data_IF_837524282988
#
_entry.id   IF_837524282988
#
_cell.length_a   1.000
_cell.length_b   1.000
_cell.length_c   1.000
_cell.angle_alpha   90.00
_cell.angle_beta   90.00
_cell.angle_gamma   90.00
#
_symmetry.space_group_name_H-M   'P 1'
#
loop_
_entity.id
_entity.type
_entity.pdbx_description
1 polymer ?
#
# COMPACT_ATOMS: atom_id res chain seq x y z
N UNK A 1 -46.86 7.40 29.77
CA UNK A 1 -45.10 7.74 29.45
C UNK A 1 -44.75 6.46 29.44
N UNK A 2 -44.44 5.72 28.27
CA UNK A 2 -44.17 4.05 27.94
C UNK A 2 -42.68 4.00 29.26
N UNK A 3 -42.77 2.84 29.59
CA UNK A 3 -41.48 2.54 30.69
C UNK A 3 -40.85 2.25 29.61
N UNK A 4 -40.22 2.52 28.57
CA UNK A 4 -38.85 1.90 27.60
C UNK A 4 -37.75 1.24 28.39
N UNK A 5 -38.13 -0.12 28.67
CA UNK A 5 -37.36 -1.64 28.93
C UNK A 5 -35.58 -0.73 29.02
N UNK A 6 -34.67 -1.58 30.11
CA UNK A 6 -33.34 -1.50 29.96
C UNK A 6 -32.81 -1.95 28.20
N UNK A 7 -33.68 -3.01 28.36
CA UNK A 7 -33.42 -3.97 26.39
C UNK A 7 -34.06 -2.96 25.72
N UNK A 8 -34.56 -2.06 25.34
CA UNK A 8 -35.20 -1.11 23.92
C UNK A 8 -34.20 -0.02 24.19
N UNK A 9 -34.09 0.82 25.38
CA UNK A 9 -32.97 1.49 25.72
C UNK A 9 -31.59 1.13 24.54
N UNK A 10 -31.24 -0.24 24.97
CA UNK A 10 -29.86 -0.57 24.15
C UNK A 10 -30.06 -0.97 22.68
N UNK A 11 -31.41 -1.20 22.41
CA UNK A 11 -31.33 -1.91 21.71
C UNK A 11 -31.57 -0.38 20.28
N UNK A 12 -31.46 0.82 21.02
CA UNK A 12 -31.29 2.41 20.48
C UNK A 12 -29.90 2.87 20.03
N UNK A 13 -28.77 2.14 20.91
CA UNK A 13 -27.76 2.74 20.90
C UNK A 13 -26.92 3.44 19.48
N UNK A 14 -26.92 2.51 19.06
CA UNK A 14 -26.32 2.17 17.79
C UNK A 14 -26.73 3.01 16.64
N UNK A 15 -27.76 3.44 16.82
CA UNK A 15 -28.57 3.90 16.33
C UNK A 15 -28.30 5.85 16.54
N UNK A 16 -28.17 5.98 17.76
CA UNK A 16 -27.95 7.01 18.15
C UNK A 16 -26.49 7.77 18.16
N UNK A 17 -25.39 7.21 17.48
CA UNK A 17 -24.39 7.65 17.23
C UNK A 17 -23.48 8.90 16.93
N UNK A 18 -24.69 8.99 16.29
CA UNK A 18 -24.29 10.79 15.72
C UNK A 18 -25.44 11.57 15.96
N UNK A 19 -25.87 11.52 17.64
CA UNK A 19 -26.49 12.47 18.21
C UNK A 19 -26.25 12.20 19.58
N UNK A 20 -25.29 12.61 19.77
CA UNK A 20 -24.92 12.57 21.45
C UNK A 20 -25.97 13.31 22.66
N UNK A 21 -27.09 13.90 22.44
CA UNK A 21 -27.67 14.36 23.19
C UNK A 21 -29.03 13.31 23.36
N UNK A 22 -29.09 12.08 22.20
CA UNK A 22 -29.95 11.53 22.37
C UNK A 22 -29.30 10.23 23.21
N UNK A 23 -28.00 10.25 22.73
CA UNK A 23 -27.03 9.20 23.38
C UNK A 23 -27.18 8.95 24.57
N UNK A 24 -26.68 10.58 25.28
CA UNK A 24 -26.76 10.74 26.63
C UNK A 24 -27.93 10.58 27.20
N UNK A 25 -28.96 10.64 26.99
CA UNK A 25 -30.29 10.58 27.72
C UNK A 25 -30.72 8.97 27.76
N UNK A 26 -29.91 8.07 26.77
CA UNK A 26 -30.13 6.54 26.63
C UNK A 26 -29.31 6.15 27.86
N UNK A 27 -28.06 6.50 27.37
CA UNK A 27 -27.16 5.91 28.63
C UNK A 27 -27.74 6.34 30.46
N UNK A 28 -28.11 7.70 30.68
CA UNK A 28 -28.94 8.23 31.74
C UNK A 28 -30.14 7.26 31.98
N UNK A 29 -30.95 6.75 30.88
CA UNK A 29 -31.75 5.67 31.54
C UNK A 29 -31.15 4.35 31.62
N UNK A 30 -30.08 4.43 31.95
CA UNK A 30 -29.21 2.86 32.00
C UNK A 30 -29.19 1.87 31.02
N UNK A 31 -28.81 2.28 29.67
CA UNK A 31 -28.45 1.78 28.85
C UNK A 31 -26.91 1.43 28.86
N UNK A 32 -26.23 0.25 28.81
CA UNK A 32 -25.19 0.07 28.89
C UNK A 32 -23.95 0.57 27.50
N UNK A 33 -23.10 1.67 28.28
CA UNK A 33 -22.18 2.03 27.18
C UNK A 33 -21.22 0.75 26.70
N UNK A 34 -21.33 -0.03 27.47
CA UNK A 34 -20.09 -0.96 26.86
C UNK A 34 -20.87 -2.39 25.53
N UNK A 35 -22.05 -1.98 25.36
CA UNK A 35 -23.10 -2.42 24.59
C UNK A 35 -22.27 -2.16 23.21
N UNK A 36 -21.96 -1.24 22.88
CA UNK A 36 -21.47 -0.61 21.73
C UNK A 36 -20.07 -0.52 21.23
N UNK A 37 -20.43 -1.08 19.87
CA UNK A 37 -18.97 -1.63 19.12
C UNK A 37 -18.45 0.21 19.06
N UNK A 38 -17.08 -0.40 19.66
CA UNK A 38 -15.68 0.69 19.73
C UNK A 38 -15.89 0.89 18.32
N UNK A 39 -15.91 -0.06 17.26
CA UNK A 39 -15.25 0.42 15.97
C UNK A 39 -16.20 1.56 15.11
N UNK A 40 -17.34 1.93 16.09
CA UNK A 40 -18.61 2.62 15.06
C UNK A 40 -18.02 4.06 16.09
N UNK A 41 -17.04 4.14 16.78
CA UNK A 41 -16.43 5.31 17.39
C UNK A 41 -16.14 6.23 16.63
N UNK A 42 -16.45 7.13 15.88
CA UNK A 42 -15.46 7.86 14.65
C UNK A 42 -15.41 9.72 15.39
N UNK A 43 -15.59 9.31 17.13
CA UNK A 43 -15.34 10.90 17.12
C UNK A 43 -15.14 10.75 18.55
N UNK A 44 -14.51 11.87 18.89
CA UNK A 44 -13.73 12.25 20.35
C UNK A 44 -14.84 12.70 21.25
N UNK A 45 -15.63 12.96 20.76
CA UNK A 45 -16.54 13.48 22.03
C UNK A 45 -17.53 12.35 22.45
N UNK A 46 -17.77 11.72 21.05
CA UNK A 46 -18.45 10.03 21.73
C UNK A 46 -17.93 9.51 22.16
N UNK A 47 -16.29 8.98 22.28
CA UNK A 47 -15.68 8.39 23.37
C UNK A 47 -15.40 9.18 24.24
N UNK A 48 -15.41 10.30 24.43
CA UNK A 48 -15.78 10.66 25.96
C UNK A 48 -16.56 10.46 26.63
N UNK A 49 -17.93 10.75 25.42
CA UNK A 49 -19.66 10.35 26.57
C UNK A 49 -19.28 9.14 26.92
N UNK A 50 -18.93 8.04 26.21
CA UNK A 50 -18.67 6.73 26.77
C UNK A 50 -18.06 6.12 27.89
N UNK A 51 -16.71 6.77 27.69
CA UNK A 51 -16.13 6.60 28.57
C UNK A 51 -16.58 7.25 30.67
N UNK A 52 -17.17 8.86 30.12
CA UNK A 52 -18.25 9.36 31.31
C UNK A 52 -19.48 8.08 32.10
N UNK A 53 -19.56 7.31 30.98
CA UNK A 53 -20.95 6.19 31.34
C UNK A 53 -19.90 4.90 31.60
N UNK A 54 -18.94 4.94 31.89
CA UNK A 54 -17.83 3.40 32.29
C UNK A 54 -17.68 2.59 31.19
N UNK A 55 -17.63 3.29 29.88
CA UNK A 55 -17.01 2.18 29.17
C UNK A 55 -15.64 1.32 28.84
N UNK A 56 -15.63 0.23 29.14
CA UNK A 56 -14.25 -0.80 29.29
C UNK A 56 -13.57 -0.70 28.50
N UNK A 57 -12.76 0.32 28.21
CA UNK A 57 -11.74 0.60 26.75
C UNK A 57 -10.58 -0.34 27.02
N UNK A 58 -10.47 -1.54 28.08
CA UNK A 58 -9.29 -2.75 28.32
C UNK A 58 -9.52 -3.51 27.33
N UNK A 59 -10.98 -4.06 27.18
CA UNK A 59 -11.28 -4.73 26.20
C UNK A 59 -11.01 -4.14 24.97
N UNK A 60 -11.54 -4.07 24.22
CA UNK A 60 -11.95 -3.31 23.22
C UNK A 60 -10.80 -2.17 22.42
N UNK A 61 -10.27 -1.36 23.48
CA UNK A 61 -9.71 0.08 23.02
C UNK A 61 -8.71 -0.50 22.10
N UNK A 62 -8.08 -1.11 21.66
CA UNK A 62 -7.11 -1.81 20.87
C UNK A 62 -7.70 -1.60 19.07
N UNK A 63 -8.86 -1.68 19.02
CA UNK A 63 -9.27 -1.71 17.42
C UNK A 63 -9.73 -0.67 17.52
N UNK A 64 -9.20 0.70 18.16
CA UNK A 64 -9.93 2.33 17.64
C UNK A 64 -8.46 2.95 17.77
N UNK A 65 -7.44 2.63 17.83
CA UNK A 65 -6.17 3.22 18.22
C UNK A 65 -5.58 4.00 16.76
N UNK A 66 -5.69 3.46 15.95
CA UNK A 66 -5.31 4.08 14.56
C UNK A 66 -6.16 5.01 14.17
N UNK A 67 -7.75 5.11 14.60
CA UNK A 67 -8.93 5.88 14.20
C UNK A 67 -8.19 7.32 14.73
N UNK A 68 -7.71 7.73 16.21
CA UNK A 68 -7.33 8.59 17.02
C UNK A 68 -5.65 8.72 16.30
N UNK A 69 -4.67 8.73 15.65
CA UNK A 69 -3.56 8.72 15.08
C UNK A 69 -3.50 9.74 14.75
N UNK A 70 -4.07 11.10 14.83
CA UNK A 70 -3.85 12.53 15.00
C UNK A 70 -4.47 13.23 16.29
N UNK A 71 -4.80 12.39 17.20
CA UNK A 71 -5.19 13.33 18.28
C UNK A 71 -4.68 12.55 19.55
N UNK A 72 -3.03 12.88 19.81
CA UNK A 72 -2.12 12.81 20.55
C UNK A 72 -2.93 12.11 22.66
N UNK A 73 -3.85 13.30 22.44
CA UNK A 73 -4.41 13.47 24.00
C UNK A 73 -5.74 12.27 24.06
N UNK A 74 -6.34 11.87 22.87
CA UNK A 74 -6.96 10.15 23.19
C UNK A 74 -6.45 9.21 23.30
N UNK A 75 -5.38 9.37 22.54
CA UNK A 75 -4.64 8.19 22.66
C UNK A 75 -4.05 8.00 23.86
N UNK A 76 -3.63 9.01 24.91
CA UNK A 76 -3.10 9.09 25.89
C UNK A 76 -4.04 8.75 26.68
N UNK A 77 -5.02 9.07 26.67
CA UNK A 77 -6.65 8.91 27.61
C UNK A 77 -6.61 7.20 27.45
N UNK A 78 -6.57 6.43 26.27
CA UNK A 78 -6.60 5.27 26.06
C UNK A 78 -5.99 4.28 26.41
N UNK A 79 -4.51 5.17 26.31
CA UNK A 79 -3.66 4.05 26.96
C UNK A 79 -3.38 3.88 28.35
N UNK A 80 -3.63 5.26 29.11
CA UNK A 80 -4.14 5.67 30.75
C UNK A 80 -5.02 4.83 31.13
N UNK A 81 -6.13 4.14 30.77
CA UNK A 81 -6.81 3.20 30.78
C UNK A 81 -6.74 2.09 30.66
N UNK A 82 -5.68 1.15 30.21
CA UNK A 82 -5.16 0.32 30.18
C UNK A 82 -5.50 -0.57 28.45
N UNK A 83 -5.73 0.17 27.42
CA UNK A 83 -5.41 -0.01 26.69
C UNK A 83 -3.86 -0.72 26.03
N UNK A 84 -4.14 -2.14 25.70
CA UNK A 84 -3.06 -2.98 25.35
C UNK A 84 -2.77 -2.26 23.68
N UNK A 85 -1.71 -1.67 23.60
CA UNK A 85 -0.82 -1.06 22.21
C UNK A 85 -0.81 -2.09 21.53
N UNK A 86 -0.14 -3.30 21.84
CA UNK A 86 0.47 -4.43 21.29
C UNK A 86 -0.53 -5.29 21.02
N UNK A 87 -1.96 -5.47 21.27
CA UNK A 87 -2.85 -6.12 20.63
C UNK A 87 -3.53 -5.08 19.65
N UNK A 88 -3.74 -6.26 18.20
CA UNK A 88 -3.99 -5.42 17.43
C UNK A 88 -5.19 -6.22 16.91
N UNK A 89 -5.97 -5.14 15.63
CA UNK A 89 -6.92 -5.77 14.95
C UNK A 89 -6.82 -6.35 14.03
N UNK A 90 -6.92 -7.41 14.02
CA UNK A 90 -6.80 -8.08 12.45
C UNK A 90 -7.83 -8.02 11.17
N UNK A 91 -8.85 -7.88 11.47
CA UNK A 91 -9.82 -7.73 10.54
C UNK A 91 -10.20 -6.97 9.89
N UNK A 92 -9.32 -5.93 9.78
CA UNK A 92 -9.21 -4.30 9.26
C UNK A 92 -8.16 -4.02 8.46
N UNK A 93 -7.62 -3.28 7.71
CA UNK A 93 -7.24 -2.44 7.20
C UNK A 93 -6.13 -1.05 7.94
N UNK A 94 -5.47 -0.63 7.95
CA UNK A 94 -4.83 0.79 8.98
C UNK A 94 -5.80 1.99 8.50
N UNK A 95 -6.54 1.99 7.52
CA UNK A 95 -7.05 3.09 7.51
C UNK A 95 -8.85 2.83 7.30
N UNK A 96 -9.26 1.42 8.48
CA UNK A 96 -10.50 0.98 9.20
C UNK A 96 -11.43 0.31 7.89
N UNK A 97 -11.42 0.07 6.81
CA UNK A 97 -11.72 -0.74 6.00
C UNK A 97 -11.28 -2.50 6.21
N UNK A 98 -12.44 -3.28 6.56
CA UNK A 98 -13.31 -4.19 6.84
C UNK A 98 -12.09 -5.05 5.94
N UNK A 99 -11.71 -6.42 6.14
CA UNK A 99 -10.89 -7.49 5.66
C UNK A 99 -12.01 -8.67 5.06
N UNK A 100 -12.11 -8.91 3.63
CA UNK A 100 -12.68 -9.71 3.47
C UNK A 100 -12.17 -11.56 4.84
N UNK A 101 -12.95 -12.44 4.32
CA UNK A 101 -13.05 -13.45 5.15
C UNK A 101 -11.79 -14.12 5.35
N UNK A 102 -11.06 -14.12 6.22
CA UNK A 102 -10.15 -15.06 6.36
C UNK A 102 -8.32 -13.87 5.95
N UNK A 103 -8.86 -12.74 5.57
CA UNK A 103 -7.88 -12.08 5.40
C UNK A 103 -7.19 -11.48 6.57
N UNK A 104 -5.95 -11.20 7.23
CA UNK A 104 -5.35 -10.64 8.05
C UNK A 104 -4.96 -9.69 8.19
N UNK A 105 -4.76 -8.32 8.59
CA UNK A 105 -3.76 -7.37 9.23
C UNK A 105 -3.11 -7.26 10.65
N UNK A 106 -1.77 -8.30 10.37
CA UNK A 106 -1.03 -8.39 11.90
C UNK A 106 0.17 -6.90 12.20
N UNK A 107 -0.11 -6.13 11.49
CA UNK A 107 0.62 -4.91 11.86
C UNK A 107 -0.04 -4.16 13.13
N UNK A 108 0.98 -3.53 13.40
CA UNK A 108 0.79 -1.61 14.40
C UNK A 108 0.07 -0.92 13.87
N UNK A 109 -1.68 -1.02 13.72
CA UNK A 109 -1.64 0.19 12.80
C UNK A 109 -1.66 1.66 13.16
N UNK A 110 -1.49 1.74 14.23
CA UNK A 110 -1.19 2.86 14.59
C UNK A 110 -0.18 3.81 14.47
N UNK A 111 0.96 3.22 14.60
CA UNK A 111 2.70 3.22 14.27
C UNK A 111 2.38 3.67 12.68
N UNK A 112 1.57 3.10 11.57
CA UNK A 112 1.46 2.83 9.78
C UNK A 112 0.72 4.34 9.41
N UNK A 113 -0.61 4.44 10.50
CA UNK A 113 -0.97 5.89 10.19
C UNK A 113 -0.46 7.17 10.71
N UNK A 114 0.58 7.27 11.50
CA UNK A 114 1.83 8.04 12.15
C UNK A 114 2.44 7.90 11.76
N UNK A 115 3.54 6.88 10.86
CA UNK A 115 4.41 7.06 9.83
C UNK A 115 3.92 7.47 8.76
N UNK A 116 2.38 7.44 7.89
CA UNK A 116 1.86 7.81 6.65
C UNK A 116 1.79 9.61 7.11
N UNK A 117 1.12 9.87 8.14
CA UNK A 117 1.77 11.63 8.86
C UNK A 117 2.91 11.90 8.91
N UNK A 118 4.00 11.09 8.96
CA UNK A 118 5.96 11.37 9.25
C UNK A 118 6.01 12.12 10.93
N UNK A 119 5.07 12.04 11.65
CA UNK A 119 4.73 12.37 12.84
C UNK A 119 5.61 11.68 13.89
N UNK A 120 7.17 12.11 13.65
CA UNK A 120 8.23 11.14 14.61
C UNK A 120 8.33 11.73 15.83
N UNK A 121 7.24 12.72 16.60
CA UNK A 121 7.18 13.05 18.44
C UNK A 121 6.17 12.19 18.57
N UNK A 122 5.18 11.69 17.87
CA UNK A 122 3.88 10.80 18.31
C UNK A 122 4.25 9.44 17.63
N UNK A 123 5.15 8.88 17.09
CA UNK A 123 5.97 7.88 16.81
C UNK A 123 6.89 7.70 18.09
N UNK A 124 7.67 7.95 18.24
CA UNK A 124 8.26 7.90 19.56
C UNK A 124 7.66 7.94 21.03
N UNK A 125 6.71 8.89 21.15
CA UNK A 125 5.70 8.63 22.31
C UNK A 125 5.03 7.41 22.11
N UNK A 126 4.35 6.69 20.91
CA UNK A 126 3.78 5.66 20.96
C UNK A 126 4.83 4.08 21.30
N UNK A 127 6.07 4.64 21.20
CA UNK A 127 6.88 3.64 21.29
C UNK A 127 7.20 3.54 22.26
N UNK A 128 7.12 4.40 23.46
CA UNK A 128 7.76 4.97 24.81
C UNK A 128 6.61 4.37 25.43
N UNK A 129 5.13 4.06 25.03
CA UNK A 129 4.12 3.52 25.59
C UNK A 129 3.86 2.34 25.51
N UNK A 130 5.00 1.69 24.30
CA UNK A 130 5.05 -0.05 23.90
C UNK A 130 4.71 -0.58 22.89
N UNK A 131 4.60 0.26 22.26
CA UNK A 131 4.33 -0.01 20.85
C UNK A 131 5.72 -0.62 19.98
N UNK A 132 5.32 -1.69 18.97
CA UNK A 132 6.30 -1.81 18.39
C UNK A 132 7.06 -2.16 17.07
N UNK A 133 7.83 -1.40 16.73
CA UNK A 133 7.96 -0.83 15.16
C UNK A 133 8.29 -2.04 14.25
N UNK A 134 8.73 -3.13 14.83
CA UNK A 134 9.42 -4.39 13.87
C UNK A 134 7.96 -4.62 13.90
N UNK A 135 6.81 -4.41 14.45
CA UNK A 135 5.60 -5.36 14.01
C UNK A 135 4.68 -4.36 13.68
N UNK A 136 5.26 -3.47 12.65
CA UNK A 136 3.90 -2.52 11.71
C UNK A 136 5.18 -1.64 10.56
N UNK A 137 4.44 -1.64 9.74
CA UNK A 137 4.61 -1.27 8.13
C UNK A 137 5.03 0.22 8.28
N UNK A 138 5.31 0.42 9.59
CA UNK A 138 6.26 2.00 9.22
C UNK A 138 6.62 2.51 7.90
N UNK A 139 7.62 1.75 7.52
CA UNK A 139 8.26 1.88 6.58
C UNK A 139 8.10 2.22 4.97
N UNK A 140 7.16 1.28 5.34
CA UNK A 140 5.90 1.21 3.84
C UNK A 140 5.01 2.29 4.20
N UNK A 141 4.47 2.66 4.72
CA UNK A 141 3.60 3.76 4.82
C UNK A 141 3.87 5.17 5.29
N UNK A 142 5.06 5.32 5.40
CA UNK A 142 6.10 6.59 5.19
C UNK A 142 5.74 7.12 3.85
N UNK A 143 5.63 6.23 2.55
CA UNK A 143 5.32 6.49 1.48
C UNK A 143 4.39 7.30 1.45
N UNK A 144 2.94 7.00 1.94
CA UNK A 144 1.73 7.97 1.75
C UNK A 144 1.61 9.14 2.33
N UNK A 145 2.83 10.20 2.87
CA UNK A 145 2.99 10.81 3.36
C UNK A 145 3.27 11.96 2.21
N UNK A 146 2.47 12.95 2.27
CA UNK A 146 1.88 14.47 1.41
C UNK A 146 3.01 15.06 1.09
N UNK A 147 3.44 15.22 2.40
CA UNK A 147 4.94 16.17 2.52
C UNK A 147 5.89 15.68 2.33
N UNK A 148 7.15 15.64 1.25
CA UNK A 148 8.24 15.15 1.03
C UNK A 148 8.92 15.11 2.29
N UNK A 149 9.24 16.34 2.72
CA UNK A 149 9.99 16.69 3.31
C UNK A 149 10.25 15.72 4.33
N UNK A 150 9.58 15.62 4.78
CA UNK A 150 9.07 14.67 6.40
C UNK A 150 8.68 13.29 6.27
N UNK A 151 8.49 12.64 4.97
CA UNK A 151 8.55 11.46 4.61
C UNK A 151 10.00 11.27 4.87
N UNK A 152 10.91 12.16 3.99
CA UNK A 152 12.42 12.05 4.04
C UNK A 152 12.99 11.87 5.62
N UNK A 153 12.53 12.99 6.19
CA UNK A 153 12.83 12.96 7.54
C UNK A 153 12.53 11.55 8.70
N UNK A 154 11.49 11.01 8.24
CA UNK A 154 11.12 9.32 8.92
C UNK A 154 11.83 8.79 8.83
N UNK A 155 12.31 8.65 7.47
CA UNK A 155 13.14 7.61 6.91
C UNK A 155 14.21 6.91 7.89
N UNK A 156 15.26 7.84 8.10
CA UNK A 156 16.74 8.25 8.77
C UNK A 156 16.10 7.29 10.08
N UNK A 157 14.84 8.17 11.07
CA UNK A 157 14.25 7.71 12.35
C UNK A 157 13.94 5.90 12.14
N UNK A 158 13.46 6.17 11.56
CA UNK A 158 12.70 4.55 11.41
C UNK A 158 13.57 4.07 11.49
N UNK A 159 15.00 3.50 10.26
CA UNK A 159 16.22 3.00 10.00
C UNK A 159 17.16 2.56 10.76
N UNK A 160 17.67 3.89 11.25
CA UNK A 160 18.73 3.84 12.18
C UNK A 160 18.58 4.20 13.73
N UNK A 161 17.27 4.82 14.10
CA UNK A 161 16.95 4.53 15.77
C UNK A 161 15.76 3.00 15.80
N UNK A 162 15.25 2.60 15.29
CA UNK A 162 14.72 1.76 15.31
C UNK A 162 14.89 0.32 14.51
N UNK A 163 15.74 0.36 13.79
CA UNK A 163 17.18 -0.49 12.96
C UNK A 163 15.97 -1.44 12.06
N UNK A 164 15.20 -0.34 11.71
CA UNK A 164 13.54 -1.33 11.04
C UNK A 164 14.72 -1.91 9.51
N UNK A 165 14.57 -3.28 9.05
CA UNK A 165 15.12 -3.97 7.48
C UNK A 165 13.72 -3.05 6.22
N UNK A 166 15.27 -2.28 5.92
CA UNK A 166 15.22 -1.53 4.53
C UNK A 166 14.49 -2.68 3.80
N UNK A 167 14.38 -3.73 3.84
CA UNK A 167 13.70 -4.52 2.76
C UNK A 167 12.74 -5.32 3.24
N UNK A 168 12.13 -4.80 4.54
CA UNK A 168 11.06 -5.63 5.31
C UNK A 168 10.02 -5.75 4.17
N UNK A 169 9.47 -6.70 4.24
CA UNK A 169 7.85 -7.61 3.37
C UNK A 169 6.75 -6.99 3.81
N UNK A 170 5.85 -6.55 3.32
CA UNK A 170 4.54 -6.71 3.38
C UNK A 170 3.56 -7.73 3.87
N UNK A 171 4.28 -8.39 3.35
CA UNK A 171 3.58 -9.92 3.67
C UNK A 171 3.85 -10.77 4.74
N UNK A 172 5.00 -10.44 5.22
CA UNK A 172 4.81 -10.65 6.97
C UNK A 172 4.04 -10.29 7.64
N UNK A 173 3.13 -9.36 7.14
CA UNK A 173 2.76 -8.80 8.11
C UNK A 173 1.03 -8.83 7.62
N UNK A 174 1.05 -9.42 6.39
CA UNK A 174 -0.50 -8.85 5.79
C UNK A 174 -0.61 -10.36 4.62
N UNK A 175 -1.69 -10.70 4.55
CA UNK A 175 -2.14 -11.61 3.49
C UNK A 175 -3.02 -11.38 2.84
N UNK A 176 -3.75 -10.32 2.57
CA UNK A 176 -5.12 -10.27 1.97
C UNK A 176 -4.54 -8.76 0.99
N UNK A 177 -3.30 -9.01 0.60
CA UNK A 177 -2.90 -8.01 -0.70
C UNK A 177 -1.60 -8.47 -1.02
N UNK A 178 -1.08 -9.65 -0.98
CA UNK A 178 -0.58 -10.65 -2.21
C UNK A 178 -0.68 -10.50 -3.55
N UNK A 179 -1.90 -9.97 -4.16
CA UNK A 179 -1.59 -8.94 -5.48
C UNK A 179 -2.03 -7.82 -5.73
N UNK A 180 -1.64 -7.21 -4.30
CA UNK A 180 -1.81 -5.82 -4.33
C UNK A 180 -0.31 -4.74 -4.97
N UNK A 181 -0.88 -3.70 -5.62
CA UNK A 181 -0.09 -3.23 -6.38
C UNK A 181 1.14 -2.79 -5.48
N UNK A 182 0.40 -2.25 -4.04
CA UNK A 182 1.95 -1.30 -2.52
C UNK A 182 2.53 -3.08 -1.90
N UNK A 183 1.84 -4.08 -2.69
CA UNK A 183 2.89 -5.22 -1.52
C UNK A 183 4.31 -4.96 -1.90
N UNK A 184 5.09 -5.57 -1.24
CA UNK A 184 6.44 -5.87 -1.39
C UNK A 184 6.95 -5.45 0.00
N UNK A 185 8.61 -4.45 -0.60
CA UNK A 185 9.12 -3.92 0.36
C UNK A 185 8.50 -2.33 0.20
N UNK A 186 9.31 -1.53 1.39
CA UNK A 186 9.58 -0.52 1.53
C UNK A 186 9.32 0.66 0.21
N UNK A 187 10.35 0.39 -0.85
CA UNK A 187 10.58 0.87 -2.09
C UNK A 187 9.66 0.35 -2.96
N UNK A 188 8.94 -0.67 -3.07
CA UNK A 188 7.76 -1.15 -3.48
C UNK A 188 6.59 -0.31 -3.49
N UNK A 189 6.29 -0.19 -2.25
CA UNK A 189 5.29 0.91 -2.05
C UNK A 189 5.54 2.06 -2.04
N UNK A 190 7.15 3.07 -1.92
CA UNK A 190 7.16 4.05 -2.39
C UNK A 190 6.75 4.63 -4.13
N UNK A 191 7.34 3.74 -4.75
CA UNK A 191 6.67 3.66 -6.24
C UNK A 191 4.98 3.42 -6.56
N UNK A 192 4.57 2.26 -5.72
CA UNK A 192 3.24 2.50 -6.13
C UNK A 192 2.41 3.81 -5.12
N UNK A 193 2.82 4.41 -3.90
CA UNK A 193 2.30 5.55 -3.53
C UNK A 193 2.93 6.95 -4.48
N UNK A 194 3.94 6.68 -5.49
CA UNK A 194 4.35 7.73 -6.43
C UNK A 194 4.75 8.64 -5.79
N UNK A 195 5.71 8.02 -4.70
CA UNK A 195 6.60 9.26 -3.96
C UNK A 195 8.01 9.13 -3.93
N UNK A 196 8.49 9.98 -5.20
CA UNK A 196 9.62 9.71 -5.71
C UNK A 196 10.64 10.35 -4.41
N UNK A 197 10.60 11.38 -3.18
CA UNK A 197 11.11 11.59 -2.41
C UNK A 197 11.93 10.40 -2.05
N UNK A 198 10.76 9.50 -1.64
CA UNK A 198 10.62 8.29 -0.84
C UNK A 198 11.81 7.44 -1.66
N UNK A 199 11.25 7.15 -2.99
CA UNK A 199 12.13 6.07 -4.09
C UNK A 199 13.94 6.26 -3.84
N UNK A 200 13.86 7.87 -3.79
CA UNK A 200 15.34 8.15 -3.95
C UNK A 200 16.07 7.86 -2.54
N UNK A 201 15.50 8.20 -1.64
CA UNK A 201 16.31 8.54 -0.16
C UNK A 201 16.40 7.15 0.35
N UNK A 202 15.46 5.95 -0.04
CA UNK A 202 15.44 4.32 0.03
C UNK A 202 16.72 3.92 -0.79
N UNK A 203 16.61 4.42 -1.90
CA UNK A 203 17.55 3.56 -2.88
C UNK A 203 19.07 4.14 -2.28
N UNK A 204 19.35 5.54 -1.87
CA UNK A 204 20.15 6.13 -1.45
C UNK A 204 20.77 5.57 -0.08
N UNK A 205 19.66 4.94 0.74
CA UNK A 205 19.95 4.24 1.70
C UNK A 205 20.47 2.63 1.62
N UNK A 206 20.23 2.35 0.30
CA UNK A 206 21.00 0.87 0.01
C UNK A 206 19.76 -0.15 -0.07
N UNK A 207 18.41 0.70 -0.41
CA UNK A 207 17.17 -0.35 -0.79
C UNK A 207 17.51 -1.02 -2.13
N UNK A 208 17.44 -2.31 -1.91
CA UNK A 208 18.00 -3.06 -3.35
C UNK A 208 16.16 -2.99 -4.47
N UNK A 209 16.93 -2.61 -5.56
CA UNK A 209 15.72 -1.93 -6.41
C UNK A 209 15.63 -3.61 -6.95
N UNK A 210 16.22 -4.39 -6.97
CA UNK A 210 15.35 -6.17 -7.73
C UNK A 210 14.93 -6.51 -6.73
N UNK A 211 14.60 -6.23 -4.86
CA UNK A 211 13.55 -7.28 -4.23
C UNK A 211 12.52 -6.49 -4.39
N UNK A 212 11.55 -7.74 -4.33
CA UNK A 212 10.49 -7.70 -4.59
C UNK A 212 9.57 -8.62 -3.50
N UNK A 213 8.25 -8.53 -3.01
CA UNK A 213 7.80 -9.33 -2.16
C UNK A 213 7.36 -10.50 -2.84
N UNK A 214 5.65 -11.48 -2.26
CA UNK A 214 4.75 -13.14 -2.72
C UNK A 214 4.64 -12.84 -4.18
N UNK A 215 4.26 -11.15 -4.64
CA UNK A 215 3.31 -10.80 -6.10
C UNK A 215 4.65 -11.57 -6.79
N UNK A 216 5.85 -11.23 -6.90
CA UNK A 216 6.94 -11.02 -7.82
C UNK A 216 7.21 -9.88 -8.84
N UNK A 217 6.32 -8.85 -8.23
CA UNK A 217 6.41 -7.68 -9.12
C UNK A 217 7.85 -6.42 -8.62
N UNK A 218 8.76 -6.37 -9.12
CA UNK A 218 10.00 -5.67 -8.96
C UNK A 218 9.44 -4.39 -8.98
N UNK A 219 10.19 -3.64 -8.46
CA UNK A 219 10.01 -2.17 -8.36
C UNK A 219 9.95 -1.68 -9.98
N UNK A 220 10.57 -1.92 -10.69
CA UNK A 220 10.63 -1.54 -11.97
C UNK A 220 9.78 -1.86 -12.86
N UNK A 221 8.92 -2.90 -12.25
CA UNK A 221 7.77 -3.62 -12.96
C UNK A 221 6.66 -2.55 -12.67
N UNK A 222 6.58 -1.95 -11.20
CA UNK A 222 5.42 -1.11 -10.73
C UNK A 222 5.76 0.25 -11.32
N UNK A 223 6.67 0.68 -11.33
CA UNK A 223 7.08 1.71 -11.99
C UNK A 223 6.72 2.01 -13.39
N UNK A 224 6.12 0.96 -14.17
CA UNK A 224 6.13 0.94 -15.71
C UNK A 224 4.48 0.88 -15.78
N UNK A 225 4.09 0.44 -14.29
CA UNK A 225 2.66 -0.40 -13.96
C UNK A 225 1.90 -1.46 -14.63
N UNK A 226 0.80 -1.53 -14.77
CA UNK A 226 0.36 -2.24 -15.70
C UNK A 226 -1.16 -2.08 -15.96
N UNK A 227 -2.04 -3.54 -16.71
CA UNK A 227 -3.48 -2.69 -17.25
C UNK A 227 -4.86 -2.38 -16.05
N UNK A 228 -4.03 -2.77 -14.39
CA UNK A 228 -4.95 -2.75 -13.78
C UNK A 228 -4.43 -1.68 -12.37
N UNK A 229 -3.00 -1.29 -12.82
CA UNK A 229 -2.94 -0.34 -12.43
C UNK A 229 -1.62 0.82 -13.08
N UNK A 230 -1.66 2.46 -12.80
CA UNK A 230 -1.35 3.04 -13.39
C UNK A 230 -0.04 3.23 -12.78
N UNK A 231 1.16 2.86 -13.62
CA UNK A 231 2.80 2.91 -13.13
C UNK A 231 3.31 4.25 -12.62
N UNK A 232 4.41 4.46 -11.95
CA UNK A 232 5.11 5.82 -11.84
C UNK A 232 6.29 5.77 -12.80
N UNK A 233 6.04 5.96 -13.96
CA UNK A 233 7.72 6.30 -14.66
C UNK A 233 8.92 7.19 -14.12
N UNK A 234 8.15 8.14 -13.52
CA UNK A 234 9.13 8.97 -12.52
C UNK A 234 10.33 8.43 -12.05
N UNK A 235 10.04 7.18 -10.96
CA UNK A 235 11.16 6.11 -10.39
C UNK A 235 11.62 5.06 -10.94
N UNK A 236 11.30 4.96 -12.89
CA UNK A 236 12.06 3.89 -13.14
C UNK A 236 13.77 4.26 -13.38
N UNK A 237 13.53 5.60 -13.98
CA UNK A 237 15.12 5.96 -14.25
C UNK A 237 16.08 5.87 -13.16
N UNK A 238 15.61 6.56 -11.45
CA UNK A 238 16.44 6.29 -10.25
C UNK A 238 16.41 4.65 -10.10
N UNK A 239 15.52 3.78 -10.21
CA UNK A 239 15.83 2.49 -9.82
C UNK A 239 16.91 2.18 -10.85
N UNK A 240 16.85 2.14 -12.02
CA UNK A 240 17.70 1.65 -13.07
C UNK A 240 19.22 2.15 -12.82
N UNK A 241 19.27 3.84 -12.48
CA UNK A 241 20.43 4.54 -11.67
C UNK A 241 21.02 3.99 -10.39
N UNK A 242 20.05 3.35 -9.31
CA UNK A 242 20.30 2.23 -8.45
C UNK A 242 20.86 1.22 -8.65
N UNK A 243 21.17 0.56 -9.82
CA UNK A 243 21.29 -0.63 -10.37
C UNK A 243 20.46 -1.94 -10.16
N UNK A 244 19.18 -1.34 -10.33
CA UNK A 244 17.59 -2.39 -11.08
C UNK A 244 18.38 -3.39 -12.44
N UNK A 245 18.07 -4.29 -12.16
CA UNK A 245 18.70 -5.03 -13.56
C UNK A 245 17.50 -4.37 -15.29
N UNK A 246 18.53 -3.93 -15.99
CA UNK A 246 17.85 -3.41 -16.85
C UNK A 246 17.30 -4.26 -17.79
N UNK A 247 18.09 -5.57 -17.55
CA UNK A 247 17.47 -6.88 -18.62
C UNK A 247 16.24 -7.25 -18.17
N UNK A 248 15.61 -7.47 -16.83
CA UNK A 248 14.38 -7.88 -16.39
C UNK A 248 13.45 -6.34 -16.06
N UNK A 249 13.80 -5.65 -16.02
CA UNK A 249 12.75 -4.25 -16.80
C UNK A 249 12.27 -4.41 -18.17
N UNK A 250 13.03 -4.55 -19.18
CA UNK A 250 13.19 -4.32 -20.73
C UNK A 250 12.32 -5.81 -20.68
N UNK A 251 12.37 -7.36 -20.05
CA UNK A 251 11.65 -8.00 -19.86
C UNK A 251 10.29 -7.68 -19.85
N UNK A 252 9.58 -7.18 -19.13
CA UNK A 252 8.46 -6.55 -18.35
C UNK A 252 8.14 -5.47 -19.52
N UNK A 253 8.63 -4.48 -20.38
CA UNK A 253 8.44 -3.60 -21.07
C UNK A 253 7.96 -4.59 -22.63
N UNK A 254 8.79 -5.20 -22.84
CA UNK A 254 8.69 -6.13 -23.94
C UNK A 254 7.20 -6.90 -24.16
N UNK A 255 6.76 -7.76 -22.23
CA UNK A 255 5.90 -7.82 -22.36
C UNK A 255 4.25 -7.02 -22.74
N UNK A 256 4.54 -5.71 -22.23
CA UNK A 256 3.85 -4.69 -22.33
C UNK A 256 3.70 -4.35 -23.89
N UNK A 257 5.04 -4.73 -24.60
CA UNK A 257 4.86 -3.83 -25.92
C UNK A 257 4.51 -2.31 -25.92
N UNK A 258 5.55 -1.78 -24.74
CA UNK A 258 5.90 -0.32 -24.32
C UNK A 258 7.40 0.03 -24.95
N UNK A 259 7.38 0.46 -25.96
CA UNK A 259 8.38 0.74 -27.07
C UNK A 259 9.67 1.55 -26.01
N UNK A 260 8.84 2.87 -25.62
CA UNK A 260 9.53 3.36 -24.75
C UNK A 260 10.01 3.25 -23.55
N UNK A 261 9.38 2.09 -23.03
CA UNK A 261 10.06 1.80 -21.43
C UNK A 261 11.18 0.65 -22.05
N UNK A 262 10.86 0.14 -23.80
CA UNK A 262 12.11 -0.41 -23.56
C UNK A 262 13.37 -0.34 -24.32
N UNK A 263 13.32 1.06 -24.76
CA UNK A 263 14.45 1.92 -25.37
C UNK A 263 15.00 2.73 -23.79
N UNK A 264 14.11 3.05 -22.71
CA UNK A 264 15.41 3.10 -21.37
C UNK A 264 15.92 2.23 -21.11
N UNK A 265 14.88 0.91 -21.07
CA UNK A 265 15.63 -0.25 -20.45
C UNK A 265 17.17 -0.70 -21.16
N UNK A 266 16.80 -0.39 -22.39
CA UNK A 266 18.22 -0.49 -22.83
C UNK A 266 18.91 -0.02 -23.19
N UNK A 267 18.93 1.57 -23.06
CA UNK A 267 19.68 2.82 -22.95
C UNK A 267 20.73 2.41 -21.55
N UNK A 268 20.08 1.52 -20.78
CA UNK A 268 20.18 1.29 -19.28
C UNK A 268 21.45 0.21 -19.35
N UNK A 269 21.78 -0.67 -20.71
CA UNK A 269 22.50 -1.82 -20.67
C UNK A 269 21.60 -3.19 -20.80
N UNK A 270 19.96 -3.70 -20.92
CA UNK A 270 19.49 -4.41 -20.95
C UNK A 270 19.69 -5.18 -21.92
N UNK A 271 19.54 -6.96 -22.04
CA UNK A 271 20.37 -6.99 -22.95
C UNK A 271 18.98 -7.04 -24.17
N UNK A 272 19.07 -6.92 -25.42
CA UNK A 272 18.63 -6.60 -26.25
C UNK A 272 18.10 -8.11 -26.73
N UNK A 273 19.04 -9.03 -26.67
CA UNK A 273 18.37 -10.67 -27.14
C UNK A 273 17.44 -11.37 -26.41
N UNK A 274 17.96 -11.14 -25.06
CA UNK A 274 16.62 -11.78 -24.15
C UNK A 274 15.22 -10.79 -24.34
N UNK A 275 15.30 -9.64 -24.69
CA UNK A 275 14.30 -8.68 -24.69
C UNK A 275 13.78 -9.46 -26.77
N UNK A 276 14.34 -9.60 -27.55
CA UNK A 276 14.03 -10.08 -28.73
C UNK A 276 13.74 -11.72 -28.55
N UNK A 277 13.80 -12.54 -27.66
CA UNK A 277 13.31 -14.26 -27.07
C UNK A 277 12.14 -13.26 -26.45
N UNK A 278 11.89 -12.88 -25.75
CA UNK A 278 10.92 -12.49 -25.16
C UNK A 278 9.82 -12.28 -25.87
N UNK A 279 10.51 -11.49 -26.53
CA UNK A 279 9.26 -10.83 -28.00
C UNK A 279 8.82 -11.79 -29.18
N UNK A 280 9.52 -12.91 -29.44
CA UNK A 280 9.31 -13.83 -30.35
C UNK A 280 8.55 -14.75 -29.76
N UNK A 281 8.21 -14.94 -28.67
CA UNK A 281 7.92 -15.66 -27.79
C UNK A 281 6.29 -15.61 -27.33
N UNK A 282 5.94 -14.19 -27.22
CA UNK A 282 5.00 -13.65 -26.94
C UNK A 282 4.41 -13.61 -28.24
N UNK A 283 4.96 -13.46 -29.19
CA UNK A 283 4.01 -13.23 -30.90
C UNK A 283 3.65 -14.68 -31.45
N UNK A 284 4.55 -15.96 -30.97
CA UNK A 284 4.88 -17.21 -31.12
C UNK A 284 3.56 -17.82 -30.24
N UNK A 285 2.94 -17.30 -29.10
CA UNK A 285 2.13 -17.98 -28.14
C UNK A 285 1.01 -17.09 -28.73
N UNK A 286 0.57 -15.57 -29.06
CA UNK A 286 -0.62 -15.01 -29.85
C UNK A 286 -0.83 -15.64 -31.35
N UNK A 287 -0.07 -15.88 -31.85
CA UNK A 287 -0.60 -16.37 -33.25
C UNK A 287 -0.74 -18.36 -32.93
N UNK A 288 -0.39 -18.79 -32.39
CA UNK A 288 -1.11 -19.87 -31.51
C UNK A 288 -2.71 -19.70 -30.93
N UNK A 289 -2.81 -19.17 -30.00
CA UNK A 289 -3.82 -18.75 -29.46
C UNK A 289 -4.99 -18.37 -31.00
N UNK A 290 -4.91 -17.58 -31.78
CA UNK A 290 -5.69 -17.55 -33.06
C UNK A 290 -5.70 -18.76 -33.73
N UNK A 291 -4.39 -19.18 -34.33
CA UNK A 291 -4.85 -20.60 -34.92
C UNK A 291 -5.89 -21.66 -33.92
N UNK A 292 -6.29 -21.79 -33.31
CA UNK A 292 -7.00 -22.58 -32.10
C UNK A 292 -7.87 -21.72 -31.95
N UNK A 293 -8.63 -20.49 -32.23
CA UNK A 293 -9.78 -20.06 -31.81
C UNK A 293 -10.81 -20.73 -32.46
N UNK A 294 -11.90 -20.84 -31.86
CA UNK A 294 -13.18 -21.09 -32.41
C UNK A 294 -13.50 -20.00 -33.67
N UNK A 295 -14.14 -20.45 -34.54
CA UNK A 295 -14.83 -19.51 -35.83
C UNK A 295 -15.83 -18.48 -35.09
N UNK A 296 -16.54 -19.17 -34.29
CA UNK A 296 -17.77 -18.49 -33.64
C UNK A 296 -17.31 -17.36 -32.82
N UNK A 297 -15.59 -17.28 -32.53
CA UNK A 297 -15.52 -15.93 -31.57
C UNK A 297 -14.41 -15.36 -32.32
N UNK A 298 -13.99 -15.63 -33.44
CA UNK A 298 -13.08 -15.42 -33.91
C UNK A 298 -13.41 -13.96 -35.19
N UNK A 299 -14.28 -13.68 -35.48
CA UNK A 299 -14.80 -12.75 -36.11
C UNK A 299 -14.88 -11.62 -35.28
N UNK A 300 -15.25 -11.71 -34.02
CA UNK A 300 -15.37 -10.39 -33.44
C UNK A 300 -14.03 -10.34 -32.42
N UNK A 301 -13.13 -11.31 -32.30
CA UNK A 301 -11.59 -10.88 -31.68
C UNK A 301 -10.61 -10.94 -32.74
N UNK A 302 -10.59 -10.63 -34.29
CA UNK A 302 -9.86 -10.59 -35.35
C UNK A 302 -9.50 -9.09 -34.58
N UNK A 303 -10.57 -7.99 -34.42
CA UNK A 303 -9.32 -6.58 -34.30
C UNK A 303 -8.41 -6.44 -33.49
N UNK A 304 -8.58 -7.11 -32.27
CA UNK A 304 -8.02 -7.09 -31.15
C UNK A 304 -6.61 -7.84 -31.20
N UNK A 305 -6.50 -9.07 -32.01
CA UNK A 305 -5.45 -9.90 -32.19
C UNK A 305 -4.64 -8.75 -33.83
N UNK A 306 -5.09 -8.93 -34.77
CA UNK A 306 -4.46 -7.62 -35.57
C UNK A 306 -3.62 -6.09 -34.79
N UNK A 307 -4.60 -5.56 -33.95
CA UNK A 307 -3.65 -4.59 -33.23
C UNK A 307 -2.49 -5.02 -32.20
N UNK A 308 -3.09 -6.42 -31.65
CA UNK A 308 -1.77 -7.00 -30.90
C UNK A 308 -0.25 -7.24 -31.54
N UNK A 309 -0.82 -7.99 -32.58
CA UNK A 309 0.35 -8.89 -33.37
C UNK A 309 1.06 -7.67 -34.11
N UNK A 310 0.36 -6.29 -34.65
CA UNK A 310 1.01 -5.52 -34.81
C UNK A 310 1.85 -4.85 -34.21
N UNK A 311 1.73 -4.58 -32.48
CA UNK A 311 2.32 -4.42 -31.73
C UNK A 311 3.97 -4.86 -31.06
N UNK A 312 3.05 -6.82 -31.52
CA UNK A 312 4.76 -7.74 -31.19
C UNK A 312 5.24 -7.38 -31.94
N UNK A 313 5.08 -7.34 -33.78
CA UNK A 313 6.07 -6.94 -34.79
C UNK A 313 6.85 -5.91 -34.43
N UNK A 314 5.96 -4.50 -34.04
CA UNK A 314 6.62 -3.41 -34.00
C UNK A 314 8.31 -3.42 -32.93
N UNK A 315 7.49 -4.01 -31.78
CA UNK A 315 8.49 -4.33 -30.87
C UNK A 315 9.75 -5.02 -31.24
N UNK A 316 10.00 -6.11 -32.31
CA UNK A 316 10.57 -6.95 -32.87
C UNK A 316 11.68 -6.49 -33.90
N UNK A 317 10.92 -5.52 -34.60
CA UNK A 317 11.34 -4.63 -35.52
C UNK A 317 12.64 -3.83 -34.75
N UNK A 318 11.65 -2.83 -33.61
CA UNK A 318 12.18 -1.77 -32.62
C UNK A 318 14.18 -2.41 -32.15
N UNK A 319 13.34 -3.84 -31.35
CA UNK A 319 14.24 -4.54 -30.30
C UNK A 319 15.73 -4.71 -31.69
N UNK A 320 14.97 -5.45 -33.36
CA UNK A 320 16.32 -5.58 -34.18
C UNK A 320 17.25 -4.33 -34.55
N UNK A 321 16.84 -3.52 -34.80
CA UNK A 321 16.98 -1.92 -35.14
C UNK A 321 17.88 -1.78 -34.07
N UNK A 322 17.80 -1.89 -32.57
CA UNK A 322 18.86 -0.90 -31.52
C UNK A 322 20.50 -1.66 -31.78
N UNK A 323 21.04 -0.05 -31.94
CA UNK A 323 22.48 -0.25 -32.34
C UNK A 323 23.27 0.44 -30.66
N UNK A 324 22.47 0.64 -29.65
CA UNK A 324 23.35 1.39 -28.57
C UNK A 324 23.34 2.51 -28.21
N UNK A 325 22.83 3.48 -29.08
CA UNK A 325 23.30 4.92 -29.05
C UNK A 325 22.52 5.76 -28.01
N UNK A 326 22.33 5.64 -26.62
CA UNK A 326 21.87 6.67 -25.91
C UNK A 326 21.91 7.34 -25.14
N UNK A 327 21.74 8.36 -25.46
CA UNK A 327 22.24 9.46 -24.22
C UNK A 327 21.82 9.94 -23.01
N UNK A 328 22.44 9.62 -22.27
CA UNK A 328 22.44 9.60 -20.76
C UNK A 328 21.58 10.87 -20.32
N UNK A 329 21.96 11.78 -21.29
CA UNK A 329 21.92 13.47 -20.26
C UNK A 329 20.90 14.08 -20.48
N UNK A 330 19.94 13.57 -21.52
CA UNK A 330 18.25 13.25 -22.29
C UNK A 330 17.28 12.88 -21.96
N UNK A 331 17.08 12.07 -21.31
CA UNK A 331 15.91 11.32 -21.06
C UNK A 331 14.71 12.17 -20.29
N UNK A 332 14.52 13.03 -21.20
CA UNK A 332 13.01 13.14 -20.63
C UNK A 332 12.29 12.82 -21.02
N UNK A 333 11.86 12.03 -19.89
CA UNK A 333 11.22 10.95 -19.34
C UNK A 333 9.26 12.03 -19.97
N UNK A 334 8.46 11.13 -20.81
CA UNK A 334 7.52 11.30 -20.85
C UNK A 334 6.50 11.92 -19.74
N UNK A 335 5.58 13.09 -19.61
CA UNK A 335 5.50 13.52 -18.34
C UNK A 335 4.20 12.65 -17.74
#
# INVERSE_FOLDING_TARGET
MAHIEKSEASALLDHSLDNLDILRCLLDYGADANEIDLRDVQSRDLLILLLEFGYDVAKTGHTILQDFAGDRQVLDLLLDRGVDIKKIETGRTADGLALYPGGYDNSVKVLNVVAANADIELFDHLVSRGAEPSKSLALHYTSKCKVPERAVAMLPHLLDVYEMDIHADTDDLRNFFHDSPDSGTPLCSAVYYKNLAVVEELLKRGADPDRCGATGHLPTSKAMGDALFEGFLPALAPLLEAGADPTLALRHAVRRGNVDYAKTCLGYGGDVKAGLQIAHEREARRSREWANMPADVADDEAPRYEAQRERNIAMIDFLKSWKGDFDHDHAELPK
#
